data_IF_555638413956
#
_entry.id   IF_555638413956
#
_cell.length_a   1.000
_cell.length_b   1.000
_cell.length_c   1.000
_cell.angle_alpha   90.00
_cell.angle_beta   90.00
_cell.angle_gamma   90.00
#
_symmetry.space_group_name_H-M   'P 1'
#
loop_
_entity.id
_entity.type
_entity.pdbx_description
1 polymer ?
#
# COMPACT_ATOMS: atom_id res chain seq x y z
N UNK A 1 6.63 29.55 27.76
CA UNK A 1 6.50 28.18 27.33
C UNK A 1 5.90 27.87 26.61
N UNK A 2 5.87 27.82 25.52
CA UNK A 2 5.25 27.64 24.33
C UNK A 2 5.75 26.45 23.78
N UNK A 3 5.09 25.37 23.90
CA UNK A 3 4.73 23.77 23.46
C UNK A 3 4.69 24.39 21.91
N UNK A 4 5.95 24.26 21.11
CA UNK A 4 6.19 24.02 19.80
C UNK A 4 6.18 22.71 19.38
N UNK A 5 5.30 22.21 19.70
CA UNK A 5 4.68 20.47 18.94
C UNK A 5 4.90 20.46 17.46
N UNK A 6 5.36 19.46 16.69
CA UNK A 6 6.37 19.32 15.63
C UNK A 6 5.33 19.03 13.79
N UNK A 7 5.65 19.88 13.26
CA UNK A 7 5.05 19.31 12.19
C UNK A 7 4.24 17.89 12.29
N UNK A 8 3.08 17.56 11.70
CA UNK A 8 2.56 16.64 11.74
C UNK A 8 2.42 15.77 10.74
N UNK A 9 3.23 14.49 10.66
CA UNK A 9 3.15 13.77 10.00
C UNK A 9 1.96 12.91 9.88
N UNK A 10 1.19 12.83 9.15
CA UNK A 10 -0.26 11.73 9.43
C UNK A 10 -0.30 10.68 9.97
N UNK A 11 -0.82 10.63 11.30
CA UNK A 11 -0.72 8.86 11.61
C UNK A 11 -1.27 7.88 10.60
N UNK A 12 -1.92 8.02 9.75
CA UNK A 12 -2.95 7.60 8.87
C UNK A 12 -1.57 6.99 7.47
N UNK A 13 -0.74 7.61 7.69
CA UNK A 13 0.43 7.67 6.05
C UNK A 13 1.10 6.33 6.41
N UNK A 14 1.44 5.66 7.86
CA UNK A 14 1.71 4.70 8.66
C UNK A 14 1.28 3.38 7.97
N UNK A 15 -0.37 3.54 8.52
CA UNK A 15 -1.08 2.39 8.63
C UNK A 15 -1.25 2.24 6.78
N UNK A 16 -1.39 3.40 6.00
CA UNK A 16 -1.04 2.88 4.27
C UNK A 16 -0.14 2.33 3.63
N UNK A 17 1.16 3.23 4.31
CA UNK A 17 1.94 2.44 3.86
C UNK A 17 2.43 1.02 4.41
N UNK A 18 2.07 0.45 5.71
CA UNK A 18 2.08 -1.04 6.25
C UNK A 18 0.73 -1.61 5.65
N UNK A 19 -0.23 -1.36 5.26
CA UNK A 19 -1.03 -2.01 4.06
C UNK A 19 -0.95 -1.84 2.62
N UNK A 20 -0.20 -1.25 2.15
CA UNK A 20 0.00 -1.37 1.20
C UNK A 20 1.35 -2.00 0.86
N UNK A 21 2.68 -2.23 1.32
CA UNK A 21 3.49 -3.41 1.57
C UNK A 21 3.38 -4.65 2.03
N UNK A 22 2.09 -4.89 3.16
CA UNK A 22 1.24 -6.21 3.24
C UNK A 22 0.68 -6.32 1.95
N UNK A 23 -0.24 -5.77 1.63
CA UNK A 23 -1.13 -5.76 0.23
C UNK A 23 -0.79 -6.58 -0.82
N UNK A 24 0.83 -5.55 -1.72
CA UNK A 24 1.06 -5.92 -2.50
C UNK A 24 2.17 -6.94 -2.62
N UNK A 25 2.77 -7.57 -1.25
CA UNK A 25 3.58 -8.55 -0.88
C UNK A 25 2.62 -9.63 -1.15
N UNK A 26 1.35 -9.99 -0.68
CA UNK A 26 0.47 -11.00 -0.71
C UNK A 26 -0.20 -11.53 -1.93
N UNK A 27 -0.01 -9.92 -3.22
CA UNK A 27 -0.59 -9.68 -4.19
C UNK A 27 0.10 -10.27 -5.38
N UNK A 28 1.26 -10.08 -4.72
CA UNK A 28 2.71 -11.01 -6.04
C UNK A 28 2.70 -12.09 -6.04
N UNK A 29 2.92 -12.55 -4.39
CA UNK A 29 2.95 -13.92 -3.89
C UNK A 29 1.90 -14.69 -4.35
N UNK A 30 0.35 -14.37 -4.07
CA UNK A 30 -0.85 -14.93 -5.03
C UNK A 30 -0.47 -15.05 -6.73
N UNK A 31 -0.58 -13.84 -7.15
CA UNK A 31 -0.30 -13.53 -8.58
C UNK A 31 0.58 -14.60 -9.53
N UNK A 32 2.21 -15.23 -8.40
CA UNK A 32 2.84 -16.34 -8.70
C UNK A 32 2.14 -17.83 -8.92
N UNK A 33 1.12 -17.93 -8.04
CA UNK A 33 0.85 -18.94 -8.33
C UNK A 33 -0.72 -19.31 -9.13
N UNK A 34 -0.83 -17.97 -9.50
CA UNK A 34 -2.60 -17.19 -10.26
C UNK A 34 -2.49 -18.53 -11.75
N UNK A 35 -1.05 -18.49 -12.55
CA UNK A 35 -1.12 -19.14 -13.97
C UNK A 35 -1.58 -20.52 -13.70
N UNK A 36 -0.72 -21.65 -12.90
CA UNK A 36 -0.95 -22.74 -12.44
C UNK A 36 -2.28 -23.33 -12.30
N UNK A 37 -2.79 -22.30 -11.04
CA UNK A 37 -3.99 -22.29 -11.22
C UNK A 37 -5.27 -21.69 -11.87
N UNK A 38 -4.58 -20.93 -12.57
CA UNK A 38 -5.90 -20.79 -13.51
C UNK A 38 -5.99 -21.98 -15.05
N UNK A 39 -4.91 -22.79 -15.11
CA UNK A 39 -4.76 -23.37 -16.16
C UNK A 39 -6.16 -24.75 -15.35
N UNK A 40 -5.53 -25.30 -14.19
CA UNK A 40 -6.71 -26.72 -13.75
C UNK A 40 -8.14 -25.80 -13.97
N UNK A 41 -8.43 -24.83 -13.47
CA UNK A 41 -9.87 -23.82 -13.49
C UNK A 41 -9.87 -23.44 -14.71
N UNK A 42 -9.44 -23.68 -16.07
CA UNK A 42 -9.73 -23.37 -17.06
C UNK A 42 -11.11 -23.54 -17.79
N UNK A 43 -11.04 -25.02 -17.31
CA UNK A 43 -12.87 -25.70 -17.78
C UNK A 43 -14.21 -24.81 -17.11
N UNK A 44 -13.94 -24.42 -15.91
CA UNK A 44 -15.00 -23.74 -15.26
C UNK A 44 -14.94 -22.04 -15.53
N UNK A 45 -15.33 -21.53 -16.71
CA UNK A 45 -15.95 -19.98 -16.90
C UNK A 45 -15.67 -19.15 -15.90
N UNK A 46 -16.49 -19.33 -15.31
CA UNK A 46 -17.88 -19.07 -13.81
C UNK A 46 -16.64 -18.50 -13.25
N UNK A 47 -15.80 -19.56 -12.41
CA UNK A 47 -14.66 -19.48 -11.55
C UNK A 47 -13.38 -18.58 -11.91
N UNK A 48 -13.46 -19.02 -13.32
CA UNK A 48 -11.90 -18.19 -14.37
C UNK A 48 -12.46 -16.51 -13.78
N UNK A 49 -13.78 -16.56 -14.18
CA UNK A 49 -14.08 -14.82 -14.41
C UNK A 49 -14.09 -14.65 -12.73
N UNK A 50 -15.03 -15.56 -11.78
CA UNK A 50 -14.54 -15.04 -10.23
C UNK A 50 -13.12 -14.54 -9.68
N UNK A 51 -12.29 -15.17 -9.93
CA UNK A 51 -11.03 -15.02 -10.14
C UNK A 51 -10.10 -13.60 -10.61
N UNK A 52 -10.65 -13.34 -11.94
CA UNK A 52 -10.43 -12.30 -12.60
C UNK A 52 -10.86 -11.13 -11.69
N UNK A 53 -12.16 -10.86 -11.50
CA UNK A 53 -12.91 -10.18 -10.67
C UNK A 53 -12.17 -9.74 -9.36
N UNK A 54 -12.18 -10.80 -8.33
CA UNK A 54 -11.53 -10.64 -7.76
C UNK A 54 -9.91 -10.17 -7.54
N UNK A 55 -8.90 -10.51 -8.09
CA UNK A 55 -7.39 -9.93 -9.08
C UNK A 55 -7.96 -8.32 -9.11
N UNK A 56 -9.22 -8.20 -9.40
CA UNK A 56 -9.17 -6.57 -10.32
C UNK A 56 -9.46 -5.76 -9.07
N UNK A 57 -10.40 -6.25 -7.68
CA UNK A 57 -10.91 -5.72 -6.61
C UNK A 57 -9.50 -5.59 -6.11
N UNK A 58 -8.44 -6.35 -5.82
CA UNK A 58 -7.63 -5.95 -5.18
C UNK A 58 -6.83 -5.50 -5.68
N UNK A 59 -6.18 -5.09 -7.16
CA UNK A 59 -5.48 -3.93 -7.92
C UNK A 59 -6.08 -2.67 -7.33
N UNK A 60 -7.44 -2.98 -8.02
CA UNK A 60 -8.53 -1.43 -7.30
C UNK A 60 -7.94 -0.50 -6.07
N UNK A 61 -7.54 -1.99 -5.20
CA UNK A 61 -7.60 -1.05 -4.38
C UNK A 61 -6.20 -0.87 -3.28
N UNK A 62 -5.44 -1.92 -3.64
CA UNK A 62 -3.80 -1.40 -4.37
C UNK A 62 -3.23 0.01 -4.39
N UNK A 63 -4.09 -0.03 -5.67
CA UNK A 63 -4.19 1.58 -6.62
C UNK A 63 -4.44 2.57 -5.95
N UNK A 64 -5.56 2.24 -4.92
CA UNK A 64 -6.08 3.45 -3.97
C UNK A 64 -5.17 3.74 -2.69
N UNK A 65 -4.88 2.82 -2.26
CA UNK A 65 -3.53 2.94 -1.86
C UNK A 65 -2.28 3.50 -2.06
N UNK A 66 -1.87 3.39 -3.04
CA UNK A 66 -0.58 4.00 -3.59
C UNK A 66 -0.93 5.62 -4.20
N UNK A 67 -1.98 5.66 -4.42
CA UNK A 67 -2.24 7.45 -4.87
C UNK A 67 -2.36 7.87 -3.28
N UNK A 68 -2.76 7.41 -2.00
CA UNK A 68 -2.91 7.73 -0.71
C UNK A 68 -1.41 8.02 -0.26
N UNK A 69 -0.49 7.10 -0.65
CA UNK A 69 0.97 6.68 -0.22
C UNK A 69 2.06 8.17 -1.17
N UNK A 70 1.25 8.44 -2.57
CA UNK A 70 2.18 9.53 -3.32
C UNK A 70 1.34 10.99 -2.54
N UNK A 71 0.60 11.11 -2.10
CA UNK A 71 -0.17 11.97 -1.71
C UNK A 71 0.35 12.58 -0.67
N UNK A 72 0.80 11.32 0.40
CA UNK A 72 1.26 11.73 1.64
C UNK A 72 2.41 12.46 1.62
N UNK A 73 3.50 11.44 0.27
CA UNK A 73 4.92 11.94 0.36
C UNK A 73 5.00 13.44 -0.22
N UNK A 74 3.74 13.80 -1.20
CA UNK A 74 3.70 14.87 -1.87
C UNK A 74 3.15 16.34 -0.75
N UNK A 75 2.36 15.91 0.37
CA UNK A 75 2.37 16.83 1.24
C UNK A 75 3.38 16.77 2.11
N UNK A 76 4.56 16.04 1.87
CA UNK A 76 5.75 16.00 3.20
C UNK A 76 7.16 16.75 2.24
N UNK A 77 6.82 16.79 0.84
CA UNK A 77 7.82 17.68 0.21
C UNK A 77 7.73 19.01 0.26
N UNK A 78 5.85 19.61 0.35
CA UNK A 78 5.52 20.79 -0.09
C UNK A 78 5.71 21.55 1.51
N UNK A 79 6.01 20.94 2.23
CA UNK A 79 5.66 21.32 4.30
C UNK A 79 7.35 22.07 4.35
N UNK A 80 8.08 21.59 3.72
CA UNK A 80 9.73 22.18 3.55
C UNK A 80 10.29 22.45 4.93
N UNK A 81 9.51 21.40 5.79
CA UNK A 81 10.32 20.87 6.92
C UNK A 81 11.09 20.13 7.21
N UNK A 82 12.51 20.29 7.59
CA UNK A 82 13.47 19.67 7.71
C UNK A 82 13.06 18.45 8.41
N UNK A 83 13.31 17.28 7.98
CA UNK A 83 12.54 16.05 8.68
C UNK A 83 13.50 15.63 9.91
N UNK A 84 12.86 15.72 10.89
CA UNK A 84 13.66 15.38 12.30
C UNK A 84 14.45 14.02 11.80
N UNK A 85 15.69 13.62 12.47
CA UNK A 85 16.05 12.43 12.36
C UNK A 85 14.98 11.59 12.87
N UNK A 86 14.69 11.91 14.16
CA UNK A 86 13.99 10.91 15.10
C UNK A 86 12.76 10.55 14.12
N UNK A 87 12.06 11.26 13.23
CA UNK A 87 11.14 10.41 12.31
C UNK A 87 11.78 9.24 11.46
N UNK A 88 12.82 9.93 10.68
CA UNK A 88 13.41 8.96 9.75
C UNK A 88 13.57 7.57 10.31
N UNK A 89 13.71 7.69 12.05
CA UNK A 89 14.27 6.02 12.48
C UNK A 89 13.00 5.61 12.56
N UNK A 90 11.68 6.20 13.29
CA UNK A 90 10.57 5.40 13.19
C UNK A 90 9.98 4.88 12.10
N UNK A 91 10.38 5.62 10.75
CA UNK A 91 10.19 4.71 9.26
C UNK A 91 10.84 4.04 9.04
N UNK A 92 12.03 3.79 9.83
CA UNK A 92 13.06 2.47 8.76
C UNK A 92 13.34 1.69 9.61
N UNK A 93 13.24 1.67 11.10
CA UNK A 93 13.09 0.76 11.87
C UNK A 93 12.23 -0.35 12.46
N UNK A 94 12.53 -1.31 12.09
CA UNK A 94 11.11 -2.63 11.68
C UNK A 94 10.59 -2.69 12.70
#
# INVERSE_FOLDING_TARGET
>A
MTHSDPHPVPRWLGFVLRSDRAGSAWFVGAGFFLAPLLTLVSPWPGLTLAIWVIVGLFGLWLGLLGVAMATGLAMIMRSNAEIPEDYWRSIVNY
#
